data_IF_583946826146
#
_entry.id   IF_583946826146
#
_cell.length_a   1.000
_cell.length_b   1.000
_cell.length_c   1.000
_cell.angle_alpha   90.00
_cell.angle_beta   90.00
_cell.angle_gamma   90.00
#
_symmetry.space_group_name_H-M   'P 1'
#
loop_
_entity.id
_entity.type
_entity.pdbx_description
1 polymer ?
#
# COMPACT_ATOMS: atom_id res chain seq x y z
N UNK A 1 -43.94 -71.52 8.59
CA UNK A 1 -45.38 -70.54 8.05
C UNK A 1 -43.79 -69.60 7.43
N UNK A 2 -44.15 -69.17 6.31
CA UNK A 2 -43.35 -68.16 5.85
C UNK A 2 -44.12 -66.56 6.44
N UNK A 3 -43.29 -65.40 6.36
CA UNK A 3 -43.35 -64.14 5.57
C UNK A 3 -42.05 -63.33 5.83
N UNK A 4 -41.40 -63.51 4.41
CA UNK A 4 -40.97 -62.42 4.13
C UNK A 4 -41.42 -61.23 3.65
N UNK A 5 -41.38 -59.97 4.36
CA UNK A 5 -41.16 -59.11 3.20
C UNK A 5 -41.22 -57.18 3.90
N UNK A 6 -40.63 -56.17 3.59
CA UNK A 6 -40.58 -55.69 2.25
C UNK A 6 -40.00 -54.38 2.89
N UNK A 7 -38.69 -53.77 2.36
CA UNK A 7 -37.92 -52.62 1.61
C UNK A 7 -38.05 -51.25 1.94
N UNK A 8 -37.51 -51.06 2.42
CA UNK A 8 -36.76 -49.34 2.24
C UNK A 8 -37.70 -48.31 1.65
N UNK A 9 -38.03 -47.43 2.36
CA UNK A 9 -37.73 -45.58 1.75
C UNK A 9 -37.25 -45.03 2.86
N UNK A 10 -36.20 -44.71 2.70
CA UNK A 10 -35.46 -42.93 2.40
C UNK A 10 -36.01 -41.72 3.31
N UNK A 11 -35.36 -42.14 4.24
CA UNK A 11 -35.71 -40.78 5.19
C UNK A 11 -34.76 -39.66 4.34
N UNK A 12 -35.40 -38.16 4.05
CA UNK A 12 -35.01 -37.55 3.21
C UNK A 12 -33.82 -36.73 4.39
N UNK A 13 -32.68 -36.94 3.69
CA UNK A 13 -31.54 -36.01 4.40
C UNK A 13 -32.04 -34.63 3.79
N UNK A 14 -32.27 -33.57 4.82
CA UNK A 14 -32.75 -32.29 4.52
C UNK A 14 -31.25 -31.37 4.39
N UNK A 15 -30.79 -31.67 3.48
CA UNK A 15 -29.17 -30.86 3.35
C UNK A 15 -29.75 -29.51 3.01
N UNK A 16 -29.31 -28.97 4.13
CA UNK A 16 -29.58 -27.10 4.20
C UNK A 16 -28.15 -26.66 3.29
N UNK A 17 -28.63 -26.63 2.35
CA UNK A 17 -27.64 -25.94 1.38
C UNK A 17 -27.40 -24.46 1.83
N UNK A 18 -26.91 -23.88 2.62
CA UNK A 18 -26.26 -23.08 3.02
C UNK A 18 -26.08 -21.90 1.64
N UNK A 19 -26.87 -21.12 1.03
CA UNK A 19 -26.24 -20.50 0.02
C UNK A 19 -25.52 -19.12 0.52
N UNK A 20 -23.94 -19.50 0.80
CA UNK A 20 -23.49 -18.87 0.83
C UNK A 20 -23.83 -17.75 -0.13
N UNK A 21 -24.72 -16.61 -0.61
CA UNK A 21 -24.74 -15.66 -1.48
C UNK A 21 -22.67 -15.05 -1.12
N UNK A 22 -22.36 -15.38 -2.79
CA UNK A 22 -20.56 -14.90 -3.15
C UNK A 22 -21.25 -13.29 -3.02
N UNK A 23 -21.46 -12.83 -2.24
CA UNK A 23 -20.72 -11.10 -1.92
C UNK A 23 -19.75 -10.84 -2.54
N UNK A 24 -19.81 -11.21 -3.98
CA UNK A 24 -18.59 -10.62 -4.37
C UNK A 24 -17.80 -9.34 -3.47
N UNK A 25 -16.82 -9.68 -2.94
CA UNK A 25 -16.00 -8.34 -2.06
C UNK A 25 -15.87 -7.38 -3.18
N UNK A 26 -16.33 -6.25 -3.46
CA UNK A 26 -15.69 -5.14 -4.06
C UNK A 26 -13.91 -5.36 -3.36
N UNK A 27 -13.12 -5.67 -4.18
CA UNK A 27 -12.05 -5.12 -3.75
C UNK A 27 -11.65 -3.82 -3.00
N UNK A 28 -11.57 -2.94 -2.06
CA UNK A 28 -11.21 -1.79 -2.18
C UNK A 28 -10.89 -0.99 -3.07
N UNK A 29 -11.06 -0.06 -2.92
CA UNK A 29 -10.68 1.18 -4.18
C UNK A 29 -9.45 1.55 -3.40
N UNK A 30 -8.35 1.30 -3.44
CA UNK A 30 -7.21 2.10 -2.71
C UNK A 30 -6.07 1.27 -2.49
N UNK A 31 -5.03 1.69 -1.69
CA UNK A 31 -4.06 1.03 -1.20
C UNK A 31 -3.50 1.39 0.17
N UNK A 32 -3.28 0.28 1.15
CA UNK A 32 -2.68 0.89 2.15
C UNK A 32 -1.40 1.70 2.12
N UNK A 33 -1.30 3.09 2.13
CA UNK A 33 0.43 3.84 2.13
C UNK A 33 1.51 3.73 3.52
N UNK A 34 2.34 3.25 3.62
CA UNK A 34 3.18 3.75 4.60
C UNK A 34 4.72 4.54 4.48
N UNK A 35 5.29 5.47 4.98
CA UNK A 35 6.06 5.98 4.66
C UNK A 35 7.36 5.73 5.50
N UNK A 36 8.56 4.98 5.41
CA UNK A 36 9.38 4.29 5.93
C UNK A 36 10.78 5.52 6.29
N UNK A 37 11.18 6.14 6.70
CA UNK A 37 12.00 7.02 7.31
C UNK A 37 13.71 6.42 7.99
N UNK A 38 14.65 6.09 6.69
CA UNK A 38 16.08 5.27 6.75
C UNK A 38 17.00 6.47 7.29
N UNK A 39 16.38 7.91 7.56
CA UNK A 39 17.50 9.10 7.86
C UNK A 39 16.58 10.27 9.49
N UNK A 40 16.34 8.88 10.51
CA UNK A 40 15.92 9.50 11.31
C UNK A 40 15.93 10.66 11.92
N UNK A 41 17.43 11.18 11.88
CA UNK A 41 18.17 11.51 12.02
C UNK A 41 18.65 13.19 12.04
N UNK A 42 17.59 13.60 10.61
CA UNK A 42 17.68 14.38 9.60
C UNK A 42 16.24 14.97 10.25
N UNK A 43 15.89 16.20 10.64
CA UNK A 43 14.86 17.05 10.70
C UNK A 43 14.18 17.23 9.12
N UNK A 44 14.97 17.48 8.49
CA UNK A 44 14.25 17.35 7.09
C UNK A 44 14.02 16.30 6.45
N UNK A 45 14.18 15.28 6.70
CA UNK A 45 13.93 13.52 6.11
C UNK A 45 12.42 13.77 7.31
N UNK A 46 13.00 13.64 8.31
CA UNK A 46 10.87 13.77 9.52
C UNK A 46 9.67 15.09 9.01
N UNK A 47 10.62 15.93 8.31
CA UNK A 47 9.22 16.82 7.62
C UNK A 47 8.94 16.25 6.94
N UNK A 48 9.84 15.46 5.56
CA UNK A 48 9.31 15.20 4.49
C UNK A 48 8.28 13.61 4.83
N UNK A 49 8.75 12.87 5.80
CA UNK A 49 7.85 11.59 6.31
C UNK A 49 6.65 12.33 7.27
N UNK A 50 6.57 13.42 7.80
CA UNK A 50 5.01 13.62 8.59
C UNK A 50 4.60 13.94 6.92
N UNK A 51 4.83 14.78 6.22
CA UNK A 51 3.70 15.74 5.21
C UNK A 51 3.83 14.50 4.59
N UNK A 52 4.17 13.51 3.91
CA UNK A 52 3.86 12.67 2.59
C UNK A 52 2.85 11.52 3.50
N UNK A 53 3.53 11.49 4.69
CA UNK A 53 2.44 9.77 5.31
C UNK A 53 1.31 10.58 5.97
N UNK A 54 0.95 11.98 6.44
CA UNK A 54 -0.42 12.56 6.59
C UNK A 54 -0.43 12.96 5.12
N UNK A 55 -0.26 12.98 4.10
CA UNK A 55 -1.20 13.32 2.49
C UNK A 55 -1.84 11.79 2.35
N UNK A 56 -1.23 10.82 2.22
CA UNK A 56 -1.53 9.30 1.63
C UNK A 56 -2.03 8.65 2.68
N UNK A 57 -1.99 9.03 4.37
CA UNK A 57 -2.76 8.55 5.17
C UNK A 57 -4.09 8.73 4.60
N UNK A 58 -4.81 10.08 4.19
CA UNK A 58 -6.08 10.15 3.68
C UNK A 58 -6.68 9.35 2.82
N UNK A 59 -6.12 8.79 1.88
CA UNK A 59 -6.42 7.99 0.67
C UNK A 59 -5.86 6.65 0.96
N UNK A 60 -5.43 6.55 2.11
CA UNK A 60 -5.12 4.70 2.28
C UNK A 60 -6.36 4.62 3.15
N UNK A 61 -6.27 2.61 2.36
CA UNK A 61 -7.43 2.03 2.86
C UNK A 61 -6.71 0.78 3.27
N UNK A 62 -6.99 0.55 4.57
CA UNK A 62 -6.28 -0.61 5.36
C UNK A 62 -5.96 -1.93 4.89
N UNK A 63 -6.95 -2.42 4.11
CA UNK A 63 -7.00 -4.11 3.23
C UNK A 63 -6.93 -3.39 2.13
N UNK A 64 -6.26 -2.56 1.56
CA UNK A 64 -5.54 -2.50 0.21
C UNK A 64 -4.42 -3.03 -0.35
N UNK A 65 -4.01 -2.95 -0.83
CA UNK A 65 -2.59 -3.46 -1.77
C UNK A 65 -1.37 -2.44 -0.90
N UNK A 66 -0.41 -2.85 0.19
CA UNK A 66 0.55 -2.03 0.45
C UNK A 66 1.29 -1.74 -0.27
N UNK A 67 1.71 -0.15 -0.66
CA UNK A 67 2.98 0.89 -1.34
C UNK A 67 2.95 1.38 0.06
N UNK A 68 4.83 0.48 -0.10
CA UNK A 68 5.71 1.33 1.31
C UNK A 68 6.65 2.05 0.34
N UNK A 69 6.46 3.75 0.14
CA UNK A 69 7.25 4.78 0.16
C UNK A 69 8.86 4.78 1.04
N UNK A 70 9.96 4.21 0.59
CA UNK A 70 11.41 4.41 1.66
C UNK A 70 11.78 5.35 0.90
N UNK A 71 11.79 6.35 2.68
CA UNK A 71 12.54 7.71 2.36
C UNK A 71 14.46 7.15 2.75
N UNK A 72 15.39 7.32 1.34
CA UNK A 72 16.39 6.61 1.37
C UNK A 72 17.17 7.97 2.30
N UNK A 73 17.72 9.19 1.62
CA UNK A 73 18.12 10.01 2.22
C UNK A 73 17.36 11.32 1.58
N UNK A 74 18.18 12.60 2.67
CA UNK A 74 18.18 13.80 1.88
C UNK A 74 19.09 14.49 2.01
N UNK A 75 20.50 14.75 0.59
CA UNK A 75 21.22 15.06 0.72
C UNK A 75 21.66 16.61 0.76
N UNK A 76 22.81 16.93 1.35
CA UNK A 76 22.91 18.25 0.83
C UNK A 76 23.68 18.23 -0.54
N UNK A 77 23.30 18.88 -1.47
CA UNK A 77 24.41 19.09 -2.84
C UNK A 77 24.73 20.21 -2.62
N UNK A 78 25.52 20.77 -3.30
CA UNK A 78 26.54 22.33 -3.47
C UNK A 78 27.02 22.49 -5.17
N UNK A 79 25.67 22.70 -5.18
CA UNK A 79 25.83 23.14 -6.94
C UNK A 79 26.86 24.27 -7.47
N UNK A 80 26.67 25.06 -6.76
CA UNK A 80 27.95 26.09 -6.92
C UNK A 80 28.50 26.64 -5.79
N UNK A 81 29.76 27.31 -5.61
CA UNK A 81 30.47 27.80 -4.66
C UNK A 81 29.54 28.62 -4.00
N UNK A 82 28.98 28.05 -2.13
CA UNK A 82 28.28 28.92 -1.69
C UNK A 82 26.75 28.85 -2.11
N UNK A 83 26.56 28.25 -2.84
CA UNK A 83 25.09 27.83 -2.33
C UNK A 83 25.03 26.10 -2.55
N UNK A 84 23.78 26.06 -1.44
CA UNK A 84 23.11 25.27 -1.20
C UNK A 84 21.83 24.41 -1.28
N UNK A 85 22.02 23.05 -2.25
CA UNK A 85 20.77 22.10 -2.79
C UNK A 85 20.35 21.26 -1.92
N UNK A 86 19.00 20.71 -1.87
CA UNK A 86 18.51 19.85 -0.90
C UNK A 86 18.36 18.82 -2.15
N UNK A 87 18.50 17.35 -1.53
CA UNK A 87 18.34 16.24 -3.03
C UNK A 87 17.34 15.37 -2.03
N UNK A 88 16.29 14.63 -2.19
CA UNK A 88 15.88 13.58 -1.92
C UNK A 88 16.03 12.41 -2.48
N UNK A 89 16.11 11.58 -2.45
CA UNK A 89 15.96 10.08 -2.52
C UNK A 89 15.07 9.51 -2.14
N UNK A 90 13.93 8.49 -2.71
CA UNK A 90 12.67 7.50 -2.21
C UNK A 90 12.89 6.17 -3.80
N UNK A 91 12.41 5.49 -3.01
CA UNK A 91 11.85 3.91 -3.42
C UNK A 91 10.29 3.83 -3.24
N UNK A 92 9.77 2.97 -3.84
CA UNK A 92 8.51 2.35 -3.43
C UNK A 92 8.87 1.08 -3.51
N UNK A 93 8.03 0.73 -2.60
CA UNK A 93 7.77 -0.88 -2.35
C UNK A 93 6.59 -1.60 -2.34
N UNK A 94 6.09 -3.22 -2.42
CA UNK A 94 5.03 -3.74 -1.56
C UNK A 94 5.71 -3.79 -0.16
N UNK A 95 4.74 -4.57 0.42
CA UNK A 95 4.65 -5.12 1.30
C UNK A 95 5.33 -6.24 1.59
N UNK A 96 6.32 -6.21 1.02
CA UNK A 96 7.28 -8.03 0.38
C UNK A 96 8.31 -7.54 0.05
N UNK A 97 8.66 -5.81 -0.12
CA UNK A 97 9.85 -5.74 -0.34
C UNK A 97 10.58 -5.32 -1.57
N UNK A 98 9.55 -5.87 -2.60
CA UNK A 98 9.47 -5.84 -3.82
C UNK A 98 9.65 -4.55 -4.37
N UNK A 99 10.35 -4.04 -5.30
CA UNK A 99 10.40 -2.72 -6.00
C UNK A 99 9.57 -2.32 -7.07
N UNK A 100 9.48 -1.53 -6.81
CA UNK A 100 7.81 -1.23 -7.81
C UNK A 100 8.35 0.56 -8.63
N UNK A 101 8.95 1.25 -8.09
CA UNK A 101 9.58 2.33 -8.92
C UNK A 101 10.66 3.12 -7.91
N UNK A 102 11.26 4.20 -8.21
CA UNK A 102 11.90 5.20 -7.58
C UNK A 102 12.48 6.42 -8.03
N UNK A 103 12.68 7.29 -7.49
CA UNK A 103 12.95 9.07 -7.89
C UNK A 103 13.61 9.72 -6.84
N UNK A 104 14.39 10.86 -7.67
CA UNK A 104 15.17 12.21 -6.95
C UNK A 104 14.02 13.11 -7.40
N UNK A 105 14.08 14.04 -6.41
CA UNK A 105 13.50 15.48 -6.58
C UNK A 105 14.97 16.98 -5.72
N UNK A 106 14.90 17.54 -6.34
CA UNK A 106 15.67 18.78 -5.99
C UNK A 106 15.44 20.19 -5.59
N UNK A 107 13.82 19.81 -5.43
CA UNK A 107 13.04 21.34 -5.34
C UNK A 107 12.87 21.35 -3.85
N UNK A 108 12.30 22.37 -3.22
CA UNK A 108 11.69 22.49 -2.42
C UNK A 108 10.68 21.63 -1.57
N UNK A 109 10.74 21.42 -0.26
CA UNK A 109 9.83 20.55 0.76
C UNK A 109 8.59 20.24 -0.03
N UNK A 110 7.51 20.76 -0.62
CA UNK A 110 6.64 20.72 -0.98
C UNK A 110 6.17 20.45 -2.35
N UNK A 111 6.84 20.70 -2.87
CA UNK A 111 7.20 20.23 -4.39
C UNK A 111 7.56 18.95 -4.40
N UNK A 112 8.90 18.15 -3.60
CA UNK A 112 9.22 16.80 -3.40
C UNK A 112 8.52 16.35 -2.61
N UNK A 113 7.47 16.45 -1.83
CA UNK A 113 6.21 15.84 -0.69
C UNK A 113 5.65 15.52 -2.12
N UNK A 114 4.60 16.47 -3.00
CA UNK A 114 3.63 15.92 -4.23
C UNK A 114 4.53 14.81 -5.03
N UNK A 115 5.71 15.32 -5.45
CA UNK A 115 5.87 14.39 -6.47
C UNK A 115 6.28 12.98 -5.68
N UNK A 116 6.80 12.41 -4.66
CA UNK A 116 6.43 11.38 -3.58
C UNK A 116 5.05 10.60 -3.78
N UNK A 117 3.95 11.38 -3.29
CA UNK A 117 3.14 11.42 -2.87
C UNK A 117 2.05 10.77 -4.36
N UNK A 118 2.21 11.64 -5.09
CA UNK A 118 1.80 11.56 -6.75
C UNK A 118 2.45 9.78 -7.42
N UNK A 119 4.07 9.80 -6.96
CA UNK A 119 4.25 8.38 -7.71
C UNK A 119 3.66 7.42 -6.91
N UNK A 120 3.47 7.42 -5.37
CA UNK A 120 2.54 6.32 -4.55
C UNK A 120 1.41 5.91 -5.23
N UNK A 121 0.87 7.38 -5.54
CA UNK A 121 -0.58 6.62 -6.16
C UNK A 121 -0.29 6.51 -7.64
N UNK A 122 0.28 6.56 -8.33
CA UNK A 122 0.76 6.18 -9.56
C UNK A 122 0.87 4.34 -8.81
N UNK A 123 1.86 4.03 -8.50
CA UNK A 123 2.18 2.66 -8.22
C UNK A 123 0.74 1.88 -7.60
N UNK A 124 0.02 2.28 -6.75
CA UNK A 124 -1.29 2.12 -6.47
C UNK A 124 -1.65 0.97 -7.81
N UNK A 125 -2.22 2.01 -8.58
CA UNK A 125 -2.67 1.55 -10.28
C UNK A 125 -1.76 0.17 -11.20
N UNK A 126 -0.39 0.25 -10.49
CA UNK A 126 0.58 -0.52 -11.53
C UNK A 126 -0.19 -2.11 -11.43
N UNK A 127 -0.78 -2.42 -11.54
CA UNK A 127 -1.20 -4.49 -12.12
C UNK A 127 -0.31 -5.55 -12.88
#
# INVERSE_FOLDING_TARGET
MTAHNSLRISGITVVVVAALSATSCSSPQGCNYSVINHESHSSLAQHYEVNVQGALAKDSVPEGPAIELQLITVQVEFPKPGTRAWRVFYALTDSGGRYLSSGTCALGLQECSKMMIDAARAACHVK
#
